data_IF_430906037494
#
_entry.id   IF_430906037494
#
_cell.length_a   1.000
_cell.length_b   1.000
_cell.length_c   1.000
_cell.angle_alpha   90.00
_cell.angle_beta   90.00
_cell.angle_gamma   90.00
#
_symmetry.space_group_name_H-M   'P 1'
#
loop_
_entity.id
_entity.type
_entity.pdbx_description
1 polymer ?
#
# COMPACT_ATOMS: atom_id res chain seq x y z
N UNK A 1 60.46 -38.27 -8.53
CA UNK A 1 59.19 -38.28 -9.20
C UNK A 1 58.76 -36.84 -9.35
N UNK A 2 59.36 -36.11 -10.54
CA UNK A 2 58.97 -34.90 -10.57
C UNK A 2 57.92 -34.92 -11.39
N UNK A 3 56.87 -33.30 -10.62
CA UNK A 3 55.83 -33.41 -11.08
C UNK A 3 55.52 -32.84 -12.38
N UNK A 4 54.83 -33.51 -12.93
CA UNK A 4 54.65 -33.23 -14.56
C UNK A 4 53.95 -31.58 -14.55
N UNK A 5 54.32 -30.77 -15.81
CA UNK A 5 53.97 -29.66 -15.95
C UNK A 5 52.48 -29.42 -16.39
N UNK A 6 51.64 -28.44 -16.24
CA UNK A 6 50.13 -28.67 -16.50
C UNK A 6 50.33 -27.72 -17.90
N UNK A 7 49.57 -28.16 -18.91
CA UNK A 7 49.72 -27.89 -20.15
C UNK A 7 48.82 -26.30 -20.02
N UNK A 8 49.43 -25.80 -20.81
CA UNK A 8 49.00 -23.86 -21.28
C UNK A 8 47.82 -23.88 -21.78
N UNK A 9 47.23 -22.98 -20.91
CA UNK A 9 45.70 -22.66 -21.79
C UNK A 9 46.23 -22.42 -23.34
N UNK A 10 44.81 -22.53 -23.73
CA UNK A 10 44.67 -22.40 -24.83
C UNK A 10 44.54 -20.63 -25.25
N UNK A 11 45.17 -20.45 -26.29
CA UNK A 11 44.86 -18.56 -26.15
C UNK A 11 43.40 -17.95 -26.76
N UNK A 12 43.08 -16.86 -26.52
CA UNK A 12 41.80 -16.34 -26.19
C UNK A 12 41.28 -16.35 -27.97
N UNK A 13 40.14 -16.43 -27.92
CA UNK A 13 39.37 -16.10 -29.69
C UNK A 13 40.03 -14.97 -29.93
N UNK A 14 39.83 -14.51 -31.46
CA UNK A 14 40.40 -13.53 -32.06
C UNK A 14 38.82 -12.39 -31.62
N UNK A 15 39.02 -11.03 -30.78
CA UNK A 15 38.11 -10.26 -30.50
C UNK A 15 36.83 -10.62 -31.80
N UNK A 16 35.56 -10.50 -31.40
CA UNK A 16 33.99 -9.94 -31.59
C UNK A 16 34.69 -8.43 -31.71
N UNK A 17 34.19 -8.11 -32.90
CA UNK A 17 34.56 -6.71 -33.30
C UNK A 17 32.79 -6.14 -32.28
N UNK A 18 32.83 -5.74 -30.93
CA UNK A 18 31.94 -5.15 -30.78
C UNK A 18 31.17 -3.88 -31.75
N UNK A 19 30.12 -4.64 -32.22
CA UNK A 19 29.18 -3.57 -33.00
C UNK A 19 28.89 -2.33 -32.10
N UNK A 20 29.49 -1.49 -32.01
CA UNK A 20 28.68 -0.21 -31.36
C UNK A 20 27.03 0.06 -32.13
N UNK A 21 26.15 -0.51 -30.88
CA UNK A 21 24.68 0.02 -30.84
C UNK A 21 24.89 1.39 -31.34
N UNK A 22 23.83 1.67 -32.03
CA UNK A 22 23.99 3.49 -32.75
C UNK A 22 23.42 3.69 -31.18
N UNK A 23 23.62 5.18 -30.61
CA UNK A 23 23.41 5.84 -30.00
C UNK A 23 21.81 6.18 -29.37
N UNK A 24 21.57 5.62 -28.85
CA UNK A 24 19.91 6.16 -28.59
C UNK A 24 19.66 7.47 -28.45
N UNK A 25 18.66 7.73 -29.40
CA UNK A 25 18.60 9.58 -28.99
C UNK A 25 18.28 9.76 -27.31
N UNK A 26 18.74 11.00 -26.47
CA UNK A 26 18.74 11.02 -25.83
C UNK A 26 16.78 10.81 -25.60
N UNK A 27 16.65 10.38 -24.64
CA UNK A 27 15.38 10.25 -23.84
C UNK A 27 14.55 11.55 -23.77
N UNK A 28 13.28 11.75 -24.19
CA UNK A 28 12.51 13.41 -24.18
C UNK A 28 12.72 13.88 -22.45
N UNK A 29 13.13 14.76 -22.77
CA UNK A 29 13.41 15.71 -21.22
C UNK A 29 12.20 15.54 -20.57
N UNK A 30 12.30 14.76 -19.24
CA UNK A 30 10.93 14.30 -18.76
C UNK A 30 9.99 15.67 -17.83
N UNK A 31 9.57 16.41 -18.92
CA UNK A 31 8.82 17.63 -18.38
C UNK A 31 8.11 17.75 -16.83
N UNK A 32 8.57 18.16 -16.33
CA UNK A 32 8.24 18.86 -14.70
C UNK A 32 6.63 19.31 -14.68
N UNK A 33 5.56 18.83 -14.37
CA UNK A 33 4.52 19.84 -14.89
C UNK A 33 4.43 20.70 -13.24
N UNK A 34 4.63 21.82 -14.00
CA UNK A 34 4.30 22.96 -12.77
C UNK A 34 3.59 23.02 -11.21
N UNK A 35 2.40 23.18 -12.01
CA UNK A 35 1.15 22.46 -10.78
C UNK A 35 0.28 20.99 -11.06
N UNK A 36 0.10 20.30 -10.36
CA UNK A 36 -1.05 19.58 -10.75
C UNK A 36 -1.81 19.70 -9.14
N UNK A 37 -3.17 19.56 -9.51
CA UNK A 37 -4.31 19.67 -8.70
C UNK A 37 -5.51 18.49 -8.72
N UNK A 38 -5.88 18.14 -7.73
CA UNK A 38 -7.25 17.46 -7.98
C UNK A 38 -7.63 17.43 -6.82
N UNK A 39 -8.92 17.67 -6.79
CA UNK A 39 -10.31 18.46 -6.01
C UNK A 39 -11.01 16.96 -5.39
N UNK A 40 -12.15 16.83 -3.82
CA UNK A 40 -12.61 16.25 -3.85
C UNK A 40 -13.94 16.50 -2.88
N UNK A 41 -14.46 15.66 -2.85
CA UNK A 41 -15.93 16.20 -2.00
C UNK A 41 -15.96 16.10 -1.04
N UNK A 42 -16.33 16.51 0.03
CA UNK A 42 -16.62 16.24 1.53
C UNK A 42 -18.06 15.65 1.72
N UNK A 43 -18.37 14.97 2.69
CA UNK A 43 -20.32 14.57 2.53
C UNK A 43 -20.61 15.69 4.10
N UNK A 44 -21.87 16.05 4.00
CA UNK A 44 -22.28 17.25 4.79
C UNK A 44 -21.56 16.19 6.19
N UNK A 45 -22.17 14.76 6.23
CA UNK A 45 -22.00 14.16 7.71
C UNK A 45 -20.42 13.82 8.69
N UNK A 46 -19.58 14.51 7.87
CA UNK A 46 -18.13 14.40 7.90
C UNK A 46 -17.31 15.66 7.88
N UNK A 47 -16.72 15.38 9.20
CA UNK A 47 -16.02 16.87 9.55
C UNK A 47 -14.22 16.25 8.99
N UNK A 48 -13.73 17.18 8.60
CA UNK A 48 -12.31 16.97 8.08
C UNK A 48 -11.46 18.17 8.86
N UNK A 49 -10.60 17.67 9.33
CA UNK A 49 -9.19 18.62 9.69
C UNK A 49 -8.09 18.05 9.25
N UNK A 50 -7.43 19.35 8.72
CA UNK A 50 -5.90 19.15 8.43
C UNK A 50 -5.25 19.88 8.80
N UNK A 51 -3.88 19.43 9.59
CA UNK A 51 -2.89 19.75 10.38
C UNK A 51 -1.39 19.18 10.28
N UNK A 52 -0.65 20.13 9.61
CA UNK A 52 0.83 20.04 8.88
C UNK A 52 1.04 18.08 8.55
N UNK A 53 0.17 18.23 7.34
CA UNK A 53 0.34 16.87 6.56
C UNK A 53 -0.62 15.93 7.35
N UNK A 54 -0.94 15.76 8.26
CA UNK A 54 -1.83 14.67 8.76
C UNK A 54 -3.73 15.56 8.65
N UNK A 55 -4.25 14.09 8.35
CA UNK A 55 -6.01 14.56 8.14
C UNK A 55 -6.75 13.54 9.07
N UNK A 56 -6.88 14.12 9.83
CA UNK A 56 -7.87 13.63 10.54
C UNK A 56 -9.64 13.77 10.20
N UNK A 57 -10.11 12.43 10.31
CA UNK A 57 -11.59 12.30 9.69
C UNK A 57 -12.70 12.03 10.97
N UNK A 58 -13.12 12.54 11.13
CA UNK A 58 -14.70 12.78 12.01
C UNK A 58 -15.70 12.46 11.38
N UNK A 59 -16.29 11.30 12.06
CA UNK A 59 -17.80 11.05 11.25
C UNK A 59 -18.69 10.45 12.28
N UNK A 60 -19.77 9.64 12.22
CA UNK A 60 -21.36 9.06 13.20
C UNK A 60 -20.09 8.21 13.67
N UNK A 61 -19.43 7.01 13.13
CA UNK A 61 -18.59 5.87 14.01
C UNK A 61 -17.45 6.15 14.63
N UNK A 62 -16.57 7.66 14.34
CA UNK A 62 -15.40 8.06 15.24
C UNK A 62 -14.80 8.67 14.60
N UNK A 63 -13.55 8.79 15.29
CA UNK A 63 -12.06 9.43 14.31
C UNK A 63 -11.32 8.46 13.93
N UNK A 64 -10.81 8.92 12.67
CA UNK A 64 -10.06 8.30 12.20
C UNK A 64 -8.82 9.45 11.67
N UNK A 65 -7.10 8.90 11.75
CA UNK A 65 -6.32 9.89 11.57
C UNK A 65 -5.12 9.39 10.31
N UNK A 66 -4.89 10.23 9.84
CA UNK A 66 -4.01 9.31 8.66
C UNK A 66 -3.06 10.20 8.22
N UNK A 67 -1.36 9.99 8.43
CA UNK A 67 -0.10 10.51 8.38
C UNK A 67 0.22 10.82 6.52
N UNK A 68 0.07 11.82 6.10
CA UNK A 68 0.95 11.93 4.64
C UNK A 68 1.89 12.65 4.84
N UNK A 69 2.94 12.94 6.18
CA UNK A 69 3.84 13.83 5.64
C UNK A 69 5.01 13.20 4.58
N UNK A 70 5.06 11.91 4.58
CA UNK A 70 6.00 11.54 3.42
C UNK A 70 6.02 11.88 2.21
N UNK A 71 4.32 12.32 2.18
CA UNK A 71 4.22 12.94 0.34
C UNK A 71 5.07 14.47 0.50
N UNK A 72 5.08 15.09 -0.95
CA UNK A 72 5.16 16.32 -1.09
C UNK A 72 4.17 16.97 -1.38
N UNK A 73 2.74 17.07 -0.88
CA UNK A 73 2.22 17.36 -1.12
C UNK A 73 1.72 18.48 -0.42
N UNK A 74 0.56 19.49 -0.79
CA UNK A 74 -0.32 20.21 -0.49
C UNK A 74 -2.10 20.16 -0.39
N UNK A 75 -2.54 20.73 0.95
CA UNK A 75 -3.51 19.64 1.28
C UNK A 75 -4.54 20.93 2.12
N UNK A 76 -5.44 21.53 1.14
CA UNK A 76 -6.01 22.89 1.56
C UNK A 76 -7.34 22.51 1.45
N UNK A 77 -8.40 22.63 2.21
CA UNK A 77 -10.07 22.99 2.64
C UNK A 77 -10.06 24.10 2.24
N UNK A 78 -11.42 24.30 1.50
CA UNK A 78 -11.81 25.00 0.48
C UNK A 78 -13.36 24.71 1.04
N UNK A 79 -14.47 26.02 0.53
CA UNK A 79 -15.39 26.30 0.77
C UNK A 79 -16.51 25.99 2.41
N UNK A 80 -15.16 26.63 2.63
CA UNK A 80 -15.76 25.69 4.70
C UNK A 80 -14.87 24.43 4.86
N UNK A 81 -14.68 24.14 4.10
CA UNK A 81 -14.53 22.53 4.90
C UNK A 81 -15.55 21.20 4.04
N UNK A 82 -15.67 21.85 3.09
CA UNK A 82 -16.88 20.92 1.61
C UNK A 82 -15.75 20.19 1.06
N UNK A 83 -14.45 20.88 0.49
CA UNK A 83 -13.62 20.36 -0.63
C UNK A 83 -12.04 20.55 0.04
N UNK A 84 -11.77 19.61 -0.16
CA UNK A 84 -10.45 18.81 -0.30
C UNK A 84 -9.88 19.27 -1.39
N UNK A 85 -9.06 20.07 -1.64
CA UNK A 85 -7.94 20.32 -3.13
C UNK A 85 -6.37 19.61 -2.67
N UNK A 86 -5.73 19.29 -3.15
CA UNK A 86 -4.56 18.60 -2.78
C UNK A 86 -3.56 19.36 -4.31
N UNK A 87 -2.63 19.80 -3.94
CA UNK A 87 -1.73 20.13 -5.52
C UNK A 87 -0.59 19.86 -4.98
N UNK A 88 0.37 19.78 -6.26
CA UNK A 88 1.64 19.00 -6.24
C UNK A 88 2.44 19.90 -7.01
N UNK A 89 3.43 21.10 -6.24
CA UNK A 89 4.31 21.78 -7.35
C UNK A 89 5.94 20.97 -7.64
N UNK A 90 6.08 21.05 -9.12
CA UNK A 90 7.19 20.82 -10.02
C UNK A 90 7.33 18.99 -9.46
N UNK A 91 5.96 18.46 -9.69
CA UNK A 91 6.15 17.24 -9.73
C UNK A 91 6.49 16.20 -10.31
N UNK A 92 7.23 15.33 -10.03
CA UNK A 92 7.60 14.46 -10.98
C UNK A 92 6.17 13.16 -11.43
N UNK A 93 6.34 12.62 -12.19
CA UNK A 93 5.22 11.81 -12.63
C UNK A 93 4.96 10.46 -11.68
N UNK A 94 5.86 10.46 -10.61
CA UNK A 94 5.53 9.56 -9.39
C UNK A 94 4.66 10.37 -8.47
N UNK A 95 5.34 11.37 -8.05
CA UNK A 95 4.80 12.22 -7.18
C UNK A 95 3.20 13.06 -7.88
N UNK A 96 2.98 12.84 -9.24
CA UNK A 96 1.32 13.37 -9.68
C UNK A 96 0.85 12.19 -9.34
N UNK A 97 1.15 10.88 -9.75
CA UNK A 97 0.41 9.90 -9.22
C UNK A 97 -0.48 9.61 -7.64
N UNK A 98 1.02 10.67 -7.22
CA UNK A 98 0.56 10.50 -5.31
C UNK A 98 -0.23 11.25 -4.77
N UNK A 99 -1.12 11.92 -5.57
CA UNK A 99 -1.99 13.00 -5.80
C UNK A 99 -3.46 11.71 -5.08
N UNK A 100 -3.30 11.26 -6.78
CA UNK A 100 -4.94 10.43 -6.52
C UNK A 100 -4.79 9.66 -5.59
N UNK A 101 -3.69 8.71 -5.35
CA UNK A 101 -3.53 7.78 -4.06
C UNK A 101 -3.68 8.46 -2.27
N UNK A 102 -2.96 9.72 -2.41
CA UNK A 102 -4.02 10.47 -1.58
C UNK A 102 -5.31 10.83 -0.96
N UNK A 103 -5.82 11.34 -1.85
CA UNK A 103 -7.18 11.55 -2.63
C UNK A 103 -8.05 10.00 -1.99
N UNK A 104 -8.09 9.05 -2.54
CA UNK A 104 -8.60 7.96 -2.67
C UNK A 104 -8.46 7.02 -1.31
N UNK A 105 -7.05 7.61 -0.17
CA UNK A 105 -7.07 7.13 0.93
C UNK A 105 -7.82 7.89 1.70
N UNK A 106 -8.16 9.40 1.93
CA UNK A 106 -8.86 10.04 2.34
C UNK A 106 -10.40 9.71 2.58
N UNK A 107 -10.77 9.35 0.91
CA UNK A 107 -11.99 8.64 0.31
C UNK A 107 -12.84 7.54 1.20
N UNK A 108 -11.19 6.56 1.64
CA UNK A 108 -11.09 5.51 2.26
C UNK A 108 -11.84 5.80 3.78
N UNK A 109 -10.89 6.99 4.19
CA UNK A 109 -11.24 7.27 5.73
C UNK A 109 -12.59 7.66 5.78
N UNK A 110 -13.14 8.55 5.23
CA UNK A 110 -14.53 8.91 5.10
C UNK A 110 -15.47 7.72 4.84
N UNK A 111 -15.76 6.91 4.34
CA UNK A 111 -16.07 5.51 3.82
C UNK A 111 -16.32 4.91 5.62
N UNK A 112 -14.80 4.59 5.95
CA UNK A 112 -14.52 4.37 6.94
C UNK A 112 -15.45 4.79 8.44
N UNK A 113 -15.37 6.26 8.34
CA UNK A 113 -16.42 6.72 9.45
C UNK A 113 -17.79 6.85 9.26
N UNK A 114 -17.92 6.55 8.31
CA UNK A 114 -19.55 6.89 7.34
C UNK A 114 -20.38 5.15 7.66
N UNK A 115 -19.91 4.58 6.94
CA UNK A 115 -19.91 2.91 6.41
C UNK A 115 -19.72 1.90 7.07
N UNK A 116 -18.20 1.81 7.57
CA UNK A 116 -17.41 1.10 8.03
C UNK A 116 -17.14 -0.21 6.67
N UNK A 117 -16.06 -0.54 7.07
CA UNK A 117 -15.76 -2.13 6.44
C UNK A 117 -15.67 -3.57 7.07
N UNK A 118 -16.33 -3.96 5.71
CA UNK A 118 -16.12 -5.39 6.14
C UNK A 118 -15.19 -6.38 5.15
N UNK A 119 -14.35 -6.72 6.17
CA UNK A 119 -13.02 -7.94 5.33
C UNK A 119 -13.50 -8.67 5.37
N UNK A 120 -14.28 -9.39 4.05
CA UNK A 120 -14.10 -10.95 3.56
C UNK A 120 -12.35 -12.18 3.74
N UNK A 121 -12.13 -12.35 3.94
CA UNK A 121 -10.97 -13.55 4.19
C UNK A 121 -11.09 -15.04 3.56
N UNK A 122 -10.50 -15.54 3.49
CA UNK A 122 -10.58 -16.90 3.18
C UNK A 122 -9.17 -17.75 3.19
N UNK A 123 -9.37 -18.93 3.83
CA UNK A 123 -8.34 -19.66 3.73
C UNK A 123 -7.88 -20.64 2.83
N UNK A 124 -6.55 -20.38 1.97
CA UNK A 124 -5.93 -20.82 1.20
C UNK A 124 -4.61 -21.75 1.53
N UNK A 125 -4.48 -23.06 1.07
CA UNK A 125 -3.91 -24.10 1.87
C UNK A 125 -3.61 -25.29 0.04
N UNK A 126 -2.42 -25.42 0.22
CA UNK A 126 -2.64 -26.86 -1.04
C UNK A 126 -2.36 -27.98 0.25
N UNK A 127 -1.65 -28.07 0.70
CA UNK A 127 -1.34 -29.64 1.76
C UNK A 127 -1.97 -29.59 3.17
N UNK A 128 -1.37 -28.46 3.87
CA UNK A 128 -1.67 -27.86 5.54
C UNK A 128 -3.11 -27.41 5.89
N UNK A 129 -4.18 -27.95 5.88
CA UNK A 129 -5.28 -27.61 6.33
C UNK A 129 -5.30 -26.67 7.34
N UNK A 130 -5.68 -24.92 6.94
CA UNK A 130 -5.74 -24.13 8.25
C UNK A 130 -6.67 -24.44 9.40
N UNK A 131 -6.29 -24.35 10.41
CA UNK A 131 -7.28 -24.40 11.61
C UNK A 131 -7.43 -22.80 12.36
N UNK A 132 -8.59 -22.71 12.00
CA UNK A 132 -8.61 -21.30 13.00
C UNK A 132 -9.88 -20.83 14.23
N UNK A 133 -9.72 -21.28 15.02
CA UNK A 133 -10.66 -20.78 16.31
C UNK A 133 -10.83 -19.23 16.55
N UNK A 134 -11.64 -19.14 16.80
CA UNK A 134 -12.29 -17.35 17.01
C UNK A 134 -12.40 -17.50 18.75
N UNK A 135 -11.38 -16.59 19.50
CA UNK A 135 -11.68 -16.56 21.06
C UNK A 135 -12.95 -16.22 21.53
N UNK A 136 -13.72 -16.91 22.64
CA UNK A 136 -14.19 -15.66 23.02
C UNK A 136 -14.40 -14.57 23.22
N UNK A 137 -15.77 -13.78 23.15
CA UNK A 137 -16.28 -12.20 22.88
C UNK A 137 -16.02 -12.09 21.19
N UNK A 138 -15.27 -12.60 20.09
CA UNK A 138 -15.16 -12.34 18.71
C UNK A 138 -14.22 -11.13 18.38
N UNK A 139 -13.24 -10.99 20.02
CA UNK A 139 -12.05 -10.24 19.62
C UNK A 139 -10.91 -10.68 19.30
N UNK A 140 -10.74 -12.04 19.30
CA UNK A 140 -9.11 -12.64 18.80
C UNK A 140 -9.33 -13.89 17.62
N UNK A 141 -8.54 -13.99 17.23
CA UNK A 141 -8.64 -15.38 15.94
C UNK A 141 -7.25 -16.14 16.68
N UNK A 142 -7.22 -17.24 16.73
CA UNK A 142 -5.76 -18.55 16.71
C UNK A 142 -5.83 -19.01 15.53
N UNK A 143 -4.59 -19.22 14.73
CA UNK A 143 -4.62 -19.69 13.35
C UNK A 143 -3.33 -21.09 14.15
N UNK A 144 -3.63 -22.28 13.53
CA UNK A 144 -3.00 -23.10 13.99
C UNK A 144 -2.44 -24.31 12.74
N UNK A 145 -1.60 -24.91 12.48
CA UNK A 145 -0.92 -25.72 11.32
C UNK A 145 -0.48 -24.68 10.45
N UNK A 146 -0.34 -23.34 10.23
CA UNK A 146 -0.18 -22.93 9.24
C UNK A 146 0.85 -22.89 8.41
N UNK A 147 1.18 -23.52 7.66
CA UNK A 147 2.33 -23.84 6.48
C UNK A 147 2.64 -25.41 7.28
N UNK A 148 2.13 -25.92 8.27
CA UNK A 148 2.81 -27.14 9.15
C UNK A 148 3.87 -26.72 10.51
N UNK A 149 3.34 -25.55 10.92
CA UNK A 149 3.95 -24.93 12.14
C UNK A 149 3.26 -25.27 12.98
N UNK A 150 4.33 -25.89 14.32
CA UNK A 150 3.67 -26.42 15.36
C UNK A 150 2.86 -25.04 16.28
N UNK A 151 3.68 -23.85 15.94
CA UNK A 151 3.38 -23.02 16.89
C UNK A 151 1.54 -22.30 16.47
N UNK A 152 1.14 -22.15 17.51
CA UNK A 152 -0.40 -21.47 16.95
C UNK A 152 -0.04 -19.85 17.13
N UNK A 153 -0.39 -19.02 15.44
CA UNK A 153 -0.10 -17.74 16.22
C UNK A 153 -1.62 -17.20 16.72
N UNK A 154 -1.36 -15.94 17.40
CA UNK A 154 -2.19 -15.70 17.94
C UNK A 154 -2.82 -14.19 17.56
N UNK A 155 -3.98 -13.81 16.92
CA UNK A 155 -4.25 -12.01 16.94
C UNK A 155 -4.81 -11.65 17.69
N UNK A 156 -4.72 -10.42 17.91
CA UNK A 156 -5.98 -9.88 18.92
C UNK A 156 -5.95 -8.30 18.32
N UNK A 157 -7.70 -7.94 18.37
CA UNK A 157 -8.24 -7.28 17.26
C UNK A 157 -8.23 -6.06 18.00
N UNK A 158 -8.34 -4.89 17.27
CA UNK A 158 -8.12 -3.78 17.76
C UNK A 158 -9.64 -3.72 18.60
N UNK A 159 -10.07 -2.09 19.95
CA UNK A 159 -11.38 -1.86 20.10
C UNK A 159 -12.13 -1.54 18.79
N UNK A 160 -13.25 -2.20 19.07
CA UNK A 160 -14.48 -1.90 17.92
C UNK A 160 -14.24 -2.89 16.62
N UNK A 161 -12.97 -3.63 16.69
CA UNK A 161 -13.24 -4.54 15.64
C UNK A 161 -14.02 -6.04 15.77
N UNK A 162 -14.85 -6.81 15.58
CA UNK A 162 -15.13 -8.23 15.86
C UNK A 162 -14.83 -8.82 14.25
N UNK A 163 -14.82 -10.15 15.30
CA UNK A 163 -14.46 -10.96 13.68
C UNK A 163 -15.83 -12.37 13.89
N UNK A 164 -16.12 -12.73 12.69
CA UNK A 164 -17.46 -13.93 12.65
C UNK A 164 -16.93 -14.34 11.51
N UNK A 165 -17.29 -15.99 11.82
CA UNK A 165 -17.00 -17.10 10.78
C UNK A 165 -17.85 -16.96 10.25
N UNK A 166 -18.04 -16.93 8.80
CA UNK A 166 -19.12 -17.28 7.73
C UNK A 166 -19.92 -18.55 7.67
N UNK A 167 -21.19 -18.86 7.71
CA UNK A 167 -21.96 -20.25 7.88
C UNK A 167 -21.98 -20.62 6.88
N UNK A 168 -21.89 -19.73 5.71
CA UNK A 168 -21.96 -20.74 4.34
C UNK A 168 -20.86 -20.87 3.49
N UNK A 169 -19.70 -20.88 3.72
CA UNK A 169 -18.74 -21.47 3.43
C UNK A 169 -18.08 -22.23 3.97
N UNK A 170 -18.63 -23.67 4.42
CA UNK A 170 -17.67 -24.79 5.07
C UNK A 170 -16.47 -24.69 4.30
N UNK A 171 -15.16 -24.17 4.93
CA UNK A 171 -13.23 -24.85 4.56
C UNK A 171 -13.91 -24.99 3.19
#
# INVERSE_FOLDING_TARGET
LSPNPRPCPPPPPPGRRRHLAPAQPPSPAKMKTILASETMEIPEEVTVKVSAKMISVTGPRGTLTRNFKHLNLDFQLQEGGRKLKVDAWFGTRKTMAAIRTAISHVQNLITGVTKGFRYKMRFVYAHFPINASITAANRGIEIRNFLGEKKVRKVDMLDGVTILRSEKVKD
#
